data_IF_585219718170
#
_entry.id   IF_585219718170
#
_cell.length_a   1.000
_cell.length_b   1.000
_cell.length_c   1.000
_cell.angle_alpha   90.00
_cell.angle_beta   90.00
_cell.angle_gamma   90.00
#
_symmetry.space_group_name_H-M   'P 1'
#
loop_
_entity.id
_entity.type
_entity.pdbx_description
1 polymer ?
#
# COMPACT_ATOMS: atom_id res chain seq x y z
N UNK A 1 6.27 14.98 10.04
CA UNK A 1 7.19 14.21 10.00
C UNK A 1 6.92 13.34 10.48
N UNK A 2 6.66 12.51 10.46
CA UNK A 2 6.51 11.29 11.06
C UNK A 2 7.43 10.17 11.75
N UNK A 3 9.19 10.83 11.71
CA UNK A 3 10.06 9.84 12.90
C UNK A 3 10.93 9.25 11.73
N UNK A 4 10.45 8.60 10.89
CA UNK A 4 11.66 7.67 10.26
C UNK A 4 12.58 8.84 9.05
N UNK A 5 14.08 9.23 9.31
CA UNK A 5 14.58 9.89 8.32
C UNK A 5 14.55 9.68 7.05
N UNK A 6 12.93 9.88 6.11
CA UNK A 6 13.01 9.86 4.47
C UNK A 6 13.97 10.80 4.04
N UNK A 7 14.44 11.79 4.26
CA UNK A 7 15.71 12.88 3.50
C UNK A 7 16.90 12.06 3.40
N UNK A 8 17.24 11.16 4.41
CA UNK A 8 18.54 10.69 3.99
C UNK A 8 18.28 9.59 3.68
N UNK A 9 17.46 8.40 4.14
CA UNK A 9 17.08 7.36 3.48
C UNK A 9 17.34 7.90 1.61
N UNK A 10 16.61 8.71 1.57
CA UNK A 10 16.42 8.99 -0.17
C UNK A 10 17.58 9.64 -0.66
N UNK A 11 18.56 10.07 0.52
CA UNK A 11 19.72 10.01 -0.59
C UNK A 11 20.66 9.16 -0.55
N UNK A 12 20.91 8.42 -0.03
CA UNK A 12 21.07 6.86 0.12
C UNK A 12 20.96 5.89 -0.69
N UNK A 13 19.50 5.88 -0.87
CA UNK A 13 18.90 5.57 -2.53
C UNK A 13 19.58 5.84 -3.76
N UNK A 14 19.89 7.52 -3.93
CA UNK A 14 19.87 8.17 -5.00
C UNK A 14 19.13 8.39 -5.67
N UNK A 15 18.23 9.22 -4.86
CA UNK A 15 17.27 9.68 -6.05
C UNK A 15 17.55 11.33 -6.16
N UNK A 16 17.47 11.51 -7.66
CA UNK A 16 17.80 12.53 -8.19
C UNK A 16 17.42 14.02 -7.66
N UNK A 17 15.78 13.94 -7.30
CA UNK A 17 14.78 14.72 -6.97
C UNK A 17 14.07 14.03 -5.64
N UNK A 18 13.90 15.39 -4.40
CA UNK A 18 12.93 14.74 -3.56
C UNK A 18 11.77 15.88 -3.59
N UNK A 19 10.66 15.85 -3.13
CA UNK A 19 9.91 16.55 -3.58
C UNK A 19 8.79 16.45 -2.03
N UNK A 20 8.52 17.57 -1.54
CA UNK A 20 7.94 17.53 -0.16
C UNK A 20 6.36 18.41 -0.38
N UNK A 21 5.67 18.72 0.83
CA UNK A 21 4.10 19.31 0.74
C UNK A 21 4.45 20.53 0.19
N UNK A 22 5.73 21.25 0.80
CA UNK A 22 5.60 22.64 0.66
C UNK A 22 6.20 23.17 -1.28
N UNK A 23 6.19 22.04 -1.99
CA UNK A 23 6.89 21.60 -3.13
C UNK A 23 5.35 21.79 -3.90
N UNK A 24 4.41 21.22 -3.42
CA UNK A 24 3.09 21.45 -4.16
C UNK A 24 2.52 22.45 -4.14
N UNK A 25 2.14 23.19 -5.23
CA UNK A 25 1.90 24.90 -4.79
C UNK A 25 -0.24 24.82 -5.04
N UNK A 26 -0.65 25.26 -4.16
CA UNK A 26 -2.25 25.28 -4.03
C UNK A 26 -2.85 24.17 -3.81
N UNK A 27 -2.60 22.92 -2.89
CA UNK A 27 -3.08 21.76 -3.12
C UNK A 27 -4.55 22.14 -2.76
N UNK A 28 -5.17 20.84 -3.08
CA UNK A 28 -6.37 20.65 -2.67
C UNK A 28 -5.71 19.48 -1.36
N UNK A 29 -6.87 19.64 -0.53
CA UNK A 29 -6.31 19.55 0.87
C UNK A 29 -8.01 18.77 1.40
N UNK A 30 -7.68 17.55 2.03
CA UNK A 30 -8.84 16.41 2.65
C UNK A 30 -8.13 16.41 4.25
N UNK A 31 -8.68 17.33 4.76
CA UNK A 31 -8.50 17.01 6.81
C UNK A 31 -7.57 18.05 5.96
N UNK A 32 -6.43 17.61 6.94
CA UNK A 32 -5.09 18.20 6.86
C UNK A 32 -3.98 17.98 6.10
N UNK A 33 -4.22 16.98 5.33
CA UNK A 33 -3.22 16.62 4.44
C UNK A 33 -3.32 17.09 3.25
N UNK A 34 -2.40 16.67 1.96
CA UNK A 34 -3.00 16.77 0.42
C UNK A 34 -3.60 15.73 0.26
N UNK A 35 -4.47 15.95 -0.62
CA UNK A 35 -5.49 14.80 -1.15
C UNK A 35 -4.22 14.05 -2.35
N UNK A 36 -4.43 12.80 -2.38
CA UNK A 36 -3.90 11.83 -2.93
C UNK A 36 -4.01 12.16 -4.61
N UNK A 37 -5.32 13.01 -4.98
CA UNK A 37 -5.36 13.61 -6.33
C UNK A 37 -4.71 14.81 -6.47
N UNK A 38 -4.02 15.68 -6.12
CA UNK A 38 -3.40 17.25 -5.75
C UNK A 38 -1.78 16.10 -5.73
N UNK A 39 -1.37 15.16 -5.39
CA UNK A 39 -0.59 14.80 -5.05
C UNK A 39 -0.59 13.97 -6.55
N UNK A 40 -1.29 13.43 -6.94
CA UNK A 40 -0.67 12.55 -8.31
C UNK A 40 -1.18 13.69 -9.77
N UNK A 41 -1.35 14.68 -9.33
CA UNK A 41 -1.24 15.99 -10.01
C UNK A 41 0.56 16.25 -10.49
N UNK A 42 0.92 16.25 -9.44
CA UNK A 42 2.12 16.55 -9.14
C UNK A 42 2.93 15.40 -10.00
N UNK A 43 2.98 14.21 -10.06
CA UNK A 43 3.46 13.01 -10.89
C UNK A 43 3.15 13.48 -12.50
N UNK A 44 1.93 13.37 -12.37
CA UNK A 44 1.71 13.74 -14.19
C UNK A 44 2.80 15.23 -14.52
N UNK A 45 2.68 16.38 -14.05
CA UNK A 45 3.44 17.41 -14.25
C UNK A 45 5.06 16.70 -14.21
N UNK A 46 5.53 16.15 -13.20
CA UNK A 46 6.57 15.75 -13.42
C UNK A 46 7.15 14.85 -14.34
N UNK A 47 6.22 13.99 -14.70
CA UNK A 47 6.66 12.67 -15.82
C UNK A 47 5.87 13.45 -17.45
N UNK A 48 6.05 14.71 -17.72
CA UNK A 48 5.56 15.54 -18.60
C UNK A 48 7.21 16.04 -19.60
N UNK A 49 8.00 16.28 -18.35
CA UNK A 49 9.12 16.73 -18.22
C UNK A 49 10.51 16.07 -18.60
N UNK A 50 10.16 14.90 -18.56
CA UNK A 50 11.31 13.72 -18.58
C UNK A 50 11.21 12.54 -19.75
N UNK A 51 12.16 12.13 -20.36
CA UNK A 51 11.61 10.76 -21.00
C UNK A 51 11.57 9.65 -20.84
N UNK A 52 12.44 9.05 -19.77
CA UNK A 52 12.38 7.78 -18.73
C UNK A 52 11.93 8.52 -17.10
N UNK A 53 11.18 8.37 -16.14
CA UNK A 53 11.24 8.59 -14.50
C UNK A 53 10.82 7.18 -13.77
N UNK A 54 11.40 7.36 -12.68
CA UNK A 54 11.06 6.15 -11.42
C UNK A 54 10.60 7.33 -10.06
N UNK A 55 9.41 7.26 -10.00
CA UNK A 55 8.71 7.70 -8.54
C UNK A 55 8.54 6.90 -8.09
N UNK A 56 8.91 7.37 -6.43
CA UNK A 56 8.61 6.66 -5.33
C UNK A 56 7.90 7.88 -4.32
N UNK A 57 6.46 7.45 -4.93
CA UNK A 57 5.66 8.14 -3.83
C UNK A 57 5.01 7.89 -2.97
N UNK A 58 4.64 8.53 -1.71
CA UNK A 58 3.90 8.25 -0.64
C UNK A 58 3.09 9.32 -0.16
N UNK A 59 1.45 8.68 -0.30
CA UNK A 59 0.42 9.82 -0.29
C UNK A 59 0.76 10.13 1.66
N UNK A 60 -0.24 10.64 1.86
CA UNK A 60 -0.43 11.39 3.05
C UNK A 60 -1.86 11.30 3.83
N UNK A 61 -3.37 11.48 2.54
CA UNK A 61 -4.32 11.68 2.55
C UNK A 61 -5.11 10.83 4.07
N UNK A 62 -4.30 9.56 4.06
CA UNK A 62 -5.09 8.34 4.47
C UNK A 62 -4.29 7.74 6.19
N UNK A 63 -3.23 9.04 6.65
CA UNK A 63 -2.44 9.46 7.76
C UNK A 63 -3.68 8.95 8.94
N UNK A 64 -3.21 7.94 9.76
CA UNK A 64 -3.90 8.30 11.67
C UNK A 64 -4.13 9.51 12.00
N UNK A 65 -4.72 9.39 13.10
CA UNK A 65 -5.49 10.47 13.57
C UNK A 65 -7.35 10.75 13.06
N UNK A 66 -8.04 10.06 13.15
CA UNK A 66 -9.30 9.62 12.61
C UNK A 66 -10.49 10.53 13.52
N UNK A 67 -10.69 11.31 13.19
CA UNK A 67 -11.95 12.19 14.39
C UNK A 67 -13.07 12.04 13.44
N UNK A 68 -14.17 12.69 14.31
CA UNK A 68 -15.71 13.04 13.40
C UNK A 68 -15.22 14.45 12.98
N UNK A 69 -16.86 14.35 12.00
CA UNK A 69 -16.55 16.15 11.30
C UNK A 69 -15.97 16.83 10.90
N UNK A 70 -14.91 16.14 10.05
CA UNK A 70 -14.21 16.83 9.13
C UNK A 70 -15.05 17.42 7.65
N UNK A 71 -15.22 19.19 7.55
CA UNK A 71 -16.06 19.13 6.92
C UNK A 71 -15.91 18.93 4.82
N UNK A 72 -14.17 19.05 4.65
CA UNK A 72 -13.80 18.82 3.61
C UNK A 72 -13.52 17.19 3.43
N UNK A 73 -14.00 16.16 3.81
CA UNK A 73 -14.21 15.01 3.40
C UNK A 73 -15.31 14.79 3.29
N UNK A 74 -15.98 14.02 1.91
CA UNK A 74 -17.32 13.59 1.36
C UNK A 74 -17.97 12.37 2.28
N UNK A 75 -18.29 12.18 2.57
CA UNK A 75 -19.25 10.76 3.09
C UNK A 75 -19.53 9.91 2.21
N UNK A 76 -19.00 8.48 2.29
CA UNK A 76 -19.17 7.98 0.80
C UNK A 76 -20.13 6.65 1.57
N UNK A 77 -19.31 6.19 3.13
CA UNK A 77 -19.67 4.91 3.41
C UNK A 77 -20.46 5.22 5.02
N UNK A 78 -21.63 4.05 5.16
CA UNK A 78 -21.65 3.82 6.39
C UNK A 78 -22.13 2.61 6.84
N UNK A 79 -21.55 2.65 7.93
CA UNK A 79 -21.26 1.14 8.97
C UNK A 79 -22.32 0.42 9.45
N UNK A 80 -22.70 -0.73 9.45
CA UNK A 80 -23.78 -1.06 10.63
C UNK A 80 -23.36 -0.37 11.67
N UNK A 81 -24.61 -0.48 12.46
CA UNK A 81 -24.82 0.18 13.84
C UNK A 81 -23.51 -0.44 15.19
N UNK A 82 -23.33 -1.32 14.91
CA UNK A 82 -22.42 -2.45 16.15
C UNK A 82 -21.03 -2.52 15.30
N UNK A 83 -20.45 -2.31 14.33
CA UNK A 83 -19.15 -1.44 13.93
C UNK A 83 -19.14 -0.16 13.97
N UNK A 84 -19.78 0.61 13.80
CA UNK A 84 -20.37 2.08 14.20
C UNK A 84 -20.17 2.22 15.67
N UNK A 85 -20.63 1.76 16.77
CA UNK A 85 -20.68 1.89 17.94
C UNK A 85 -19.13 1.33 18.75
N UNK A 86 -18.59 -0.08 17.84
CA UNK A 86 -17.36 -0.37 18.29
C UNK A 86 -16.19 0.83 17.55
N UNK A 87 -16.25 1.50 16.84
CA UNK A 87 -15.28 2.36 16.19
C UNK A 87 -15.94 3.53 15.72
N UNK A 88 -15.88 4.87 16.71
CA UNK A 88 -16.69 5.75 15.63
C UNK A 88 -15.77 6.43 14.91
N UNK A 89 -14.58 6.17 14.74
CA UNK A 89 -13.68 6.48 13.82
C UNK A 89 -13.29 6.06 12.67
N UNK A 90 -14.04 4.60 12.49
CA UNK A 90 -14.06 3.57 10.89
C UNK A 90 -14.58 4.34 9.86
N UNK A 91 -15.71 5.20 10.02
CA UNK A 91 -16.29 5.53 8.79
C UNK A 91 -15.16 6.86 7.92
N UNK A 92 -14.84 7.32 9.11
CA UNK A 92 -13.73 8.07 8.25
C UNK A 92 -12.72 7.76 7.42
N UNK A 93 -11.72 6.35 7.93
CA UNK A 93 -10.84 5.99 7.55
C UNK A 93 -11.05 5.51 6.53
N UNK A 94 -12.55 4.67 6.03
CA UNK A 94 -13.07 4.00 4.48
C UNK A 94 -13.76 5.35 3.69
N UNK A 95 -13.96 6.49 4.20
CA UNK A 95 -14.33 7.77 3.32
C UNK A 95 -13.00 8.30 2.69
N UNK A 96 -12.27 7.68 3.62
CA UNK A 96 -10.25 7.96 3.06
C UNK A 96 -10.08 7.43 2.11
N UNK A 97 -10.18 6.13 2.20
CA UNK A 97 -10.26 5.12 1.31
C UNK A 97 -10.91 4.96 -0.01
N UNK A 98 -12.25 5.33 0.04
CA UNK A 98 -12.92 5.81 -1.22
C UNK A 98 -12.13 7.45 -1.90
N UNK A 99 -12.03 8.21 -1.08
CA UNK A 99 -11.47 9.25 -2.27
C UNK A 99 -9.80 8.69 -2.27
N UNK A 100 -8.73 8.37 -2.33
CA UNK A 100 -7.84 6.81 -2.41
C UNK A 100 -8.28 6.95 -3.81
N UNK A 101 -8.86 5.55 -3.42
CA UNK A 101 -9.66 5.01 -4.82
C UNK A 101 -10.27 5.57 -6.31
N UNK A 102 -11.18 6.66 -5.71
CA UNK A 102 -11.47 7.87 -6.74
C UNK A 102 -10.03 8.55 -7.31
N UNK A 103 -9.03 8.91 -6.30
CA UNK A 103 -7.55 9.67 -7.11
C UNK A 103 -6.84 8.93 -8.24
N UNK A 104 -6.90 7.53 -7.60
CA UNK A 104 -6.34 6.28 -8.49
C UNK A 104 -6.81 6.28 -9.61
N UNK A 105 -8.55 6.14 -9.79
CA UNK A 105 -8.88 6.16 -10.89
C UNK A 105 -8.25 7.05 -12.23
N UNK A 106 -8.67 8.32 -11.62
CA UNK A 106 -8.06 9.23 -12.37
C UNK A 106 -6.33 8.94 -12.92
N UNK A 107 -5.59 8.34 -11.98
CA UNK A 107 -4.18 8.26 -12.23
C UNK A 107 -3.89 7.30 -13.54
N UNK A 108 -4.86 6.27 -13.28
CA UNK A 108 -4.79 5.10 -14.10
C UNK A 108 -5.64 5.29 -15.35
N UNK A 109 -6.29 6.16 -15.20
CA UNK A 109 -7.19 6.74 -16.79
C UNK A 109 -6.14 7.71 -17.54
N UNK A 110 -5.11 8.50 -16.73
CA UNK A 110 -4.06 9.55 -17.45
C UNK A 110 -3.23 8.66 -18.22
N UNK A 111 -2.82 7.30 -17.37
CA UNK A 111 -1.52 6.75 -18.19
C UNK A 111 -2.08 6.14 -19.11
N UNK A 112 -3.22 5.50 -18.85
CA UNK A 112 -4.19 4.75 -19.94
C UNK A 112 -4.27 4.97 -21.52
N UNK A 113 -4.19 6.57 -21.42
CA UNK A 113 -4.35 7.46 -22.72
C UNK A 113 -2.64 7.77 -23.26
N UNK A 114 -1.77 7.48 -22.00
CA UNK A 114 0.15 7.96 -22.75
C UNK A 114 0.13 6.53 -23.40
N UNK A 115 1.02 7.47 -24.57
CA UNK A 115 1.78 6.25 -25.70
C UNK A 115 3.47 5.67 -24.97
N UNK A 116 3.57 6.49 -23.87
CA UNK A 116 4.85 6.53 -23.23
C UNK A 116 4.71 4.81 -22.55
N UNK A 117 5.75 3.77 -22.09
CA UNK A 117 5.56 2.72 -21.29
C UNK A 117 5.34 3.26 -20.25
N UNK A 118 3.93 2.79 -19.54
CA UNK A 118 4.29 3.11 -17.65
C UNK A 118 3.39 1.76 -17.02
N UNK A 119 4.39 1.46 -16.08
CA UNK A 119 4.17 0.63 -15.25
C UNK A 119 3.67 1.78 -13.93
N UNK A 120 2.65 1.12 -13.01
CA UNK A 120 1.91 1.21 -11.98
C UNK A 120 1.89 0.58 -10.90
N UNK A 121 2.77 0.57 -9.76
CA UNK A 121 2.96 -0.65 -8.71
C UNK A 121 1.67 0.61 -7.39
N UNK A 122 1.19 -0.02 -7.12
CA UNK A 122 0.18 0.68 -5.75
C UNK A 122 0.09 0.02 -4.66
N UNK A 123 0.23 0.05 -3.14
CA UNK A 123 0.11 -1.34 -2.08
C UNK A 123 -0.17 0.30 -0.99
N UNK A 124 -0.97 -0.80 -0.15
CA UNK A 124 -0.81 -0.04 1.31
C UNK A 124 0.39 -0.22 2.41
N UNK A 125 0.94 0.50 2.77
CA UNK A 125 2.03 0.50 4.07
C UNK A 125 1.76 -0.46 5.63
N UNK A 126 0.32 -0.04 6.00
CA UNK A 126 -0.45 -0.84 6.70
C UNK A 126 -1.77 -0.57 7.13
N UNK A 127 -2.40 -1.65 7.99
CA UNK A 127 -3.96 -1.21 8.29
C UNK A 127 -3.70 -0.08 9.30
N UNK A 128 -4.98 0.48 9.15
CA UNK A 128 -5.55 1.60 9.99
C UNK A 128 -5.49 1.35 11.82
N UNK A 129 -5.17 2.24 12.58
CA UNK A 129 -5.25 1.96 13.96
C UNK A 129 -6.47 1.78 14.40
N UNK A 130 -7.21 0.99 13.86
CA UNK A 130 -9.08 0.60 14.88
C UNK A 130 -8.61 0.42 16.01
N UNK A 131 -10.08 0.22 16.59
CA UNK A 131 -9.95 -0.02 18.08
C UNK A 131 -10.38 -1.85 18.15
N UNK A 132 -9.82 -2.19 19.24
CA UNK A 132 -9.46 -3.94 19.37
C UNK A 132 -10.98 -4.28 19.22
N UNK A 133 -11.67 -3.41 19.40
CA UNK A 133 -13.79 -3.84 19.69
C UNK A 133 -13.89 -3.86 18.32
N UNK A 134 -13.43 -3.03 17.75
CA UNK A 134 -14.09 -3.32 16.11
C UNK A 134 -13.41 -4.07 15.66
N UNK A 135 -12.29 -4.72 15.71
CA UNK A 135 -11.77 -6.14 15.27
C UNK A 135 -12.53 -7.26 15.56
N UNK A 136 -13.10 -7.54 16.73
CA UNK A 136 -13.39 -8.30 17.63
C UNK A 136 -14.85 -8.23 16.78
N UNK A 137 -15.58 -7.35 16.74
CA UNK A 137 -16.81 -7.42 16.27
C UNK A 137 -16.82 -7.86 14.51
N UNK A 138 -15.90 -7.26 13.71
CA UNK A 138 -15.68 -7.83 12.29
C UNK A 138 -15.20 -9.27 12.56
N UNK A 139 -14.44 -9.82 13.17
CA UNK A 139 -14.56 -10.90 13.11
C UNK A 139 -15.34 -11.80 14.33
N UNK A 140 -16.10 -11.64 14.70
CA UNK A 140 -17.43 -12.06 15.88
C UNK A 140 -16.88 -12.82 16.81
N UNK A 141 -15.65 -12.96 17.24
CA UNK A 141 -14.52 -13.67 18.13
C UNK A 141 -13.55 -12.76 18.96
N UNK A 142 -13.49 -13.09 20.04
CA UNK A 142 -11.85 -12.10 20.50
C UNK A 142 -10.84 -12.84 19.73
N UNK A 143 -9.88 -11.34 19.81
CA UNK A 143 -8.30 -11.20 19.29
C UNK A 143 -7.63 -12.48 19.58
N UNK A 144 -8.02 -13.10 20.75
CA UNK A 144 -6.64 -14.27 21.55
C UNK A 144 -7.68 -15.53 20.86
N UNK A 145 -8.64 -15.30 20.37
CA UNK A 145 -9.27 -16.72 19.73
C UNK A 145 -8.41 -16.78 17.68
N UNK A 146 -8.12 -15.68 17.45
CA UNK A 146 -7.43 -15.65 16.27
C UNK A 146 -6.64 -17.01 15.94
N UNK A 147 -6.81 -17.68 14.91
CA UNK A 147 -5.86 -18.33 13.83
C UNK A 147 -5.09 -17.24 13.20
N UNK A 148 -3.60 -17.72 13.00
CA UNK A 148 -2.58 -17.87 12.53
C UNK A 148 -3.36 -16.84 11.20
N UNK A 149 -3.76 -17.50 9.99
CA UNK A 149 -4.42 -16.87 9.48
C UNK A 149 -4.88 -15.66 9.29
N UNK A 150 -6.00 -15.62 10.33
CA UNK A 150 -6.50 -14.00 10.84
C UNK A 150 -5.88 -13.23 11.52
N UNK A 151 -4.65 -13.63 11.63
CA UNK A 151 -3.76 -12.70 12.57
C UNK A 151 -3.04 -12.33 11.68
N UNK A 152 -2.61 -12.76 10.48
CA UNK A 152 -1.71 -12.30 9.31
C UNK A 152 -2.73 -11.33 8.24
N UNK A 153 -3.81 -12.09 8.44
CA UNK A 153 -4.95 -11.05 7.24
C UNK A 153 -4.92 -9.61 7.89
N UNK A 154 -4.95 -9.16 9.24
CA UNK A 154 -4.69 -8.52 9.83
C UNK A 154 -3.38 -7.37 9.40
N UNK A 155 -2.92 -7.87 8.75
CA UNK A 155 -1.53 -7.08 8.66
C UNK A 155 -1.50 -6.58 6.81
N UNK A 156 -2.53 -7.85 6.07
CA UNK A 156 -2.54 -7.83 4.80
C UNK A 156 -3.25 -6.28 4.26
N UNK A 157 -2.79 -5.77 3.20
CA UNK A 157 -2.93 -4.76 2.72
C UNK A 157 -2.58 -4.60 0.99
N UNK A 158 -4.02 -4.24 0.55
CA UNK A 158 -4.11 -4.21 -0.93
C UNK A 158 -2.71 -3.55 -1.78
N UNK A 159 -2.80 -3.86 -2.40
CA UNK A 159 -1.40 -3.93 -3.98
C UNK A 159 -2.17 -4.18 -5.20
N UNK A 160 -1.75 -3.62 -6.27
CA UNK A 160 -1.59 -4.49 -7.58
C UNK A 160 -0.51 -3.56 -8.39
N UNK A 161 -0.69 -4.18 -9.32
CA UNK A 161 0.94 -4.25 -10.47
C UNK A 161 -0.01 -3.83 -11.98
N UNK A 162 0.00 -2.53 -12.67
CA UNK A 162 -1.11 -2.36 -13.73
C UNK A 162 -0.05 -1.59 -14.79
N UNK A 163 -0.35 -1.60 -16.01
CA UNK A 163 0.73 -1.05 -17.30
C UNK A 163 -0.32 -0.59 -18.20
N UNK A 164 -0.10 0.50 -18.84
CA UNK A 164 -0.67 1.07 -20.30
C UNK A 164 0.01 -0.58 -21.29
N UNK A 165 0.59 -1.68 -21.14
CA UNK A 165 1.09 -2.68 -22.15
C UNK A 165 0.64 -3.43 -21.67
N UNK A 166 0.74 -5.13 -22.66
CA UNK A 166 0.94 -6.15 -22.10
C UNK A 166 1.84 -6.72 -21.10
N UNK A 167 0.92 -6.88 -19.62
CA UNK A 167 1.74 -7.83 -18.84
C UNK A 167 1.28 -8.96 -18.66
N UNK A 168 1.78 -10.48 -17.88
CA UNK A 168 1.23 -10.90 -17.62
C UNK A 168 -0.27 -10.89 -16.16
N UNK A 169 -0.94 -10.74 -16.42
CA UNK A 169 -2.24 -11.23 -15.49
C UNK A 169 -1.96 -12.14 -14.30
N UNK A 170 -1.98 -11.56 -13.23
CA UNK A 170 -2.02 -12.29 -11.63
C UNK A 170 -2.92 -12.10 -11.21
N UNK A 171 -3.95 -13.21 -10.71
CA UNK A 171 -4.56 -12.57 -9.46
C UNK A 171 -4.24 -13.19 -7.81
N UNK A 172 -5.05 -12.76 -6.84
CA UNK A 172 -4.89 -13.44 -5.97
C UNK A 172 -3.68 -13.65 -5.01
N UNK A 173 -2.54 -13.31 -5.50
CA UNK A 173 -1.13 -12.68 -5.25
C UNK A 173 -1.46 -12.12 -3.72
N UNK A 174 -0.44 -13.46 -2.87
CA UNK A 174 0.25 -12.93 -1.86
C UNK A 174 1.59 -13.21 -1.30
N UNK A 175 2.08 -11.58 -1.02
CA UNK A 175 3.25 -10.96 -0.89
C UNK A 175 3.50 -10.34 0.33
N UNK A 176 4.72 -10.62 0.55
CA UNK A 176 5.43 -9.30 1.63
C UNK A 176 6.01 -8.16 0.96
N UNK A 177 6.08 -6.82 1.37
CA UNK A 177 6.89 -6.22 0.96
C UNK A 177 8.11 -6.28 0.33
N UNK A 178 9.01 -7.20 0.82
CA UNK A 178 10.16 -7.07 0.75
C UNK A 178 10.36 -7.74 -0.90
N UNK A 179 9.59 -8.53 -1.36
CA UNK A 179 9.48 -9.04 -2.26
C UNK A 179 8.90 -8.55 -3.50
N UNK A 180 8.18 -7.03 -3.55
CA UNK A 180 7.63 -6.50 -4.28
C UNK A 180 8.33 -5.85 -5.18
N UNK A 181 9.24 -5.25 -5.46
CA UNK A 181 10.68 -4.77 -6.13
C UNK A 181 11.22 -5.64 -6.92
N UNK A 182 11.09 -7.08 -6.87
CA UNK A 182 11.41 -8.56 -7.74
C UNK A 182 10.31 -8.26 -8.15
N UNK A 183 8.87 -8.27 -7.95
CA UNK A 183 7.56 -8.62 -8.90
C UNK A 183 8.21 -7.70 -9.50
N UNK A 184 7.56 -6.50 -9.45
CA UNK A 184 8.21 -5.22 -10.10
C UNK A 184 8.93 -5.14 -11.15
N UNK A 185 10.16 -5.62 -10.70
CA UNK A 185 11.12 -5.93 -12.27
C UNK A 185 11.36 -7.00 -12.76
N UNK A 186 10.59 -8.32 -12.63
CA UNK A 186 9.98 -8.78 -13.60
C UNK A 186 9.26 -8.61 -14.18
N UNK A 187 7.77 -7.97 -13.95
CA UNK A 187 7.00 -7.62 -14.41
C UNK A 187 7.09 -6.44 -15.69
N UNK A 188 7.84 -5.22 -15.12
CA UNK A 188 8.49 -4.43 -15.85
C UNK A 188 9.62 -5.46 -17.15
N UNK A 189 9.93 -6.60 -16.94
CA UNK A 189 10.85 -7.07 -17.70
C UNK A 189 12.39 -6.39 -17.93
N UNK A 190 12.80 -6.17 -16.43
CA UNK A 190 13.97 -5.31 -16.30
C UNK A 190 14.92 -6.43 -15.61
N UNK A 191 16.11 -6.48 -15.60
CA UNK A 191 16.97 -7.31 -15.33
C UNK A 191 17.60 -7.32 -13.69
N UNK A 192 17.23 -8.67 -13.15
CA UNK A 192 17.66 -8.41 -11.66
C UNK A 192 18.59 -7.83 -11.79
N UNK A 193 19.32 -7.53 -9.89
CA UNK A 193 20.76 -7.96 -9.91
C UNK A 193 20.84 -9.32 -8.39
N UNK A 194 21.85 -9.74 -8.19
CA UNK A 194 22.11 -11.02 -7.52
C UNK A 194 21.40 -11.05 -5.83
N UNK A 195 21.02 -9.84 -5.53
CA UNK A 195 20.06 -9.57 -4.57
C UNK A 195 18.68 -9.97 -4.52
N UNK A 196 18.39 -9.18 -5.54
CA UNK A 196 16.84 -9.58 -6.61
C UNK A 196 16.60 -11.46 -7.01
N UNK A 197 17.93 -11.70 -7.42
CA UNK A 197 17.40 -13.28 -7.33
C UNK A 197 17.38 -13.55 -7.08
N UNK A 198 18.37 -13.43 -5.54
CA UNK A 198 18.07 -14.56 -3.86
C UNK A 198 16.56 -14.20 -3.84
N UNK A 199 16.24 -13.21 -3.49
CA UNK A 199 14.65 -12.66 -3.20
C UNK A 199 13.52 -13.55 -4.05
N UNK A 200 13.90 -13.50 -5.39
CA UNK A 200 12.64 -14.25 -6.21
C UNK A 200 13.21 -15.64 -5.80
N UNK A 201 14.02 -16.58 -5.49
CA UNK A 201 14.58 -17.95 -5.19
C UNK A 201 13.73 -18.05 -3.83
N UNK A 202 14.05 -17.15 -3.01
CA UNK A 202 13.27 -17.23 -1.25
C UNK A 202 11.56 -17.03 -1.57
N UNK A 203 10.58 -16.32 -2.96
CA UNK A 203 9.73 -15.94 -3.09
C UNK A 203 8.84 -17.36 -3.11
N UNK A 204 9.53 -18.55 -3.69
CA UNK A 204 8.94 -19.46 -4.38
C UNK A 204 8.79 -20.26 -3.19
N UNK A 205 9.67 -20.28 -2.39
CA UNK A 205 9.50 -21.04 -1.19
C UNK A 205 8.36 -20.49 -0.39
N UNK A 206 9.25 -18.99 0.07
CA UNK A 206 8.01 -18.67 1.44
C UNK A 206 7.49 -16.95 0.78
N UNK A 207 6.12 -16.96 -0.03
CA UNK A 207 5.85 -16.13 -0.64
C UNK A 207 5.65 -14.35 0.42
N UNK A 208 5.25 -14.87 1.63
CA UNK A 208 5.20 -13.90 2.90
C UNK A 208 5.66 -14.52 4.35
N UNK A 209 6.22 -12.78 4.27
CA UNK A 209 7.66 -13.56 5.69
C UNK A 209 7.37 -12.14 6.30
N UNK A 210 6.71 -12.48 7.60
CA UNK A 210 5.75 -10.87 8.54
C UNK A 210 6.52 -11.26 9.92
N UNK A 211 6.84 -10.30 10.95
CA UNK A 211 7.03 -10.77 12.16
C UNK A 211 6.30 -11.23 12.99
N UNK A 212 5.19 -11.53 12.53
CA UNK A 212 3.95 -12.37 13.21
C UNK A 212 3.52 -13.43 12.77
N UNK A 213 4.32 -13.76 11.78
CA UNK A 213 4.11 -15.65 10.58
C UNK A 213 4.53 -15.28 9.14
N UNK A 214 4.39 -16.55 8.77
CA UNK A 214 5.05 -16.88 7.27
C UNK A 214 3.64 -17.59 6.46
N UNK A 215 3.86 -17.03 5.23
CA UNK A 215 3.16 -17.79 4.45
C UNK A 215 3.89 -18.72 3.51
N UNK A 216 3.49 -20.09 3.10
CA UNK A 216 4.54 -21.21 2.48
C UNK A 216 4.17 -20.80 1.11
N UNK A 217 4.75 -21.69 0.16
CA UNK A 217 4.39 -21.71 -1.26
C UNK A 217 3.10 -22.41 -1.66
N UNK A 218 2.82 -23.40 -1.11
CA UNK A 218 1.39 -24.58 -0.79
C UNK A 218 0.25 -23.57 0.30
N UNK A 219 0.45 -21.85 0.80
CA UNK A 219 -0.40 -21.38 0.87
C UNK A 219 -1.00 -21.99 2.86
N UNK A 220 0.10 -22.13 3.56
CA UNK A 220 0.03 -22.73 4.58
C UNK A 220 0.66 -20.93 5.13
N UNK A 221 -0.22 -21.36 6.57
CA UNK A 221 -0.13 -20.15 7.39
C UNK A 221 0.96 -20.31 8.95
N UNK A 222 1.72 -20.15 8.94
CA UNK A 222 2.76 -20.43 9.71
C UNK A 222 3.40 -19.88 10.68
N UNK A 223 3.51 -19.89 12.38
CA UNK A 223 4.14 -19.11 13.23
C UNK A 223 5.71 -19.44 13.55
N UNK A 224 6.71 -18.63 13.83
CA UNK A 224 8.06 -19.47 13.57
C UNK A 224 8.12 -20.16 14.12
N UNK A 225 7.58 -20.84 15.23
CA UNK A 225 8.07 -22.42 16.10
C UNK A 225 7.19 -23.28 14.96
N UNK A 226 6.51 -22.88 13.90
CA UNK A 226 6.07 -24.19 13.60
C UNK A 226 6.86 -24.32 12.21
N UNK A 227 7.67 -23.24 12.04
CA UNK A 227 9.15 -23.49 11.04
C UNK A 227 9.79 -24.94 10.77
N UNK A 228 10.11 -25.77 9.64
CA UNK A 228 11.52 -26.82 9.79
C UNK A 228 12.15 -26.20 10.23
N UNK A 229 13.39 -27.01 9.71
CA UNK A 229 14.76 -26.71 9.73
C UNK A 229 15.45 -26.07 8.79
N UNK A 230 14.64 -26.44 7.34
CA UNK A 230 15.15 -25.78 6.02
C UNK A 230 14.41 -24.35 6.08
N UNK A 231 13.25 -23.89 6.91
CA UNK A 231 12.60 -22.99 6.78
C UNK A 231 13.08 -21.64 8.02
N UNK A 232 13.94 -21.98 8.48
CA UNK A 232 14.82 -21.24 9.88
C UNK A 232 15.75 -20.55 9.08
#
# INVERSE_FOLDING_TARGET
SSGWNRVLAYQYLDFHRQMYEEDVPSPYLIRSYISDKSDYEMIYKSTEAEDSSFFFNVTMQNHSGYAQGWYNLPRHIELPNNLKAADRTAEQFLDLMKESDLALEELIGYYSQCEEPTLVVFFGDHQPPLTNAFYEELYGKKLSERTTQEVLQQYAVPFFIWANYDIEERQDVVISPNFLGVLTAQTAGLPLTGYMEFLAELYEVMPAITPVGFVTADGQYLKKSELSQEQQ
#
